data_IF_416041600839
#
_entry.id   IF_416041600839
#
_cell.length_a   1.000
_cell.length_b   1.000
_cell.length_c   1.000
_cell.angle_alpha   90.00
_cell.angle_beta   90.00
_cell.angle_gamma   90.00
#
_symmetry.space_group_name_H-M   'P 1'
#
loop_
_entity.id
_entity.type
_entity.pdbx_description
1 polymer ?
#
# COMPACT_ATOMS: atom_id res chain seq x y z
N UNK A 1 -30.05 -2.62 33.96
CA UNK A 1 -31.18 -3.97 34.46
C UNK A 1 -30.95 -4.43 34.13
N UNK A 2 -30.86 -5.66 34.47
CA UNK A 2 -30.63 -6.83 34.49
C UNK A 2 -31.76 -8.13 33.68
N UNK A 3 -31.26 -8.41 32.52
CA UNK A 3 -32.50 -9.47 31.57
C UNK A 3 -32.56 -11.08 32.26
N UNK A 4 -33.72 -11.47 32.41
CA UNK A 4 -33.86 -12.82 32.70
C UNK A 4 -33.95 -13.50 31.97
N UNK A 5 -34.20 -13.59 30.65
CA UNK A 5 -33.87 -14.64 29.66
C UNK A 5 -34.47 -13.60 28.30
N UNK A 6 -33.93 -13.99 27.20
CA UNK A 6 -34.07 -13.80 26.10
C UNK A 6 -34.42 -15.23 25.15
N UNK A 7 -35.64 -14.71 24.36
CA UNK A 7 -36.59 -16.00 23.51
C UNK A 7 -36.75 -15.67 22.56
N UNK A 8 -35.84 -16.27 21.80
CA UNK A 8 -36.11 -16.10 20.26
C UNK A 8 -37.27 -16.51 19.55
N UNK A 9 -38.62 -16.37 18.50
CA UNK A 9 -39.07 -17.36 17.91
C UNK A 9 -39.35 -16.32 16.16
N UNK A 10 -38.20 -17.40 15.80
CA UNK A 10 -38.40 -16.24 13.98
C UNK A 10 -38.14 -15.07 14.51
N UNK A 11 -38.88 -13.85 13.63
CA UNK A 11 -38.58 -12.58 13.70
C UNK A 11 -38.72 -11.79 14.92
N UNK A 12 -39.26 -12.08 16.01
CA UNK A 12 -39.84 -11.46 17.16
C UNK A 12 -38.95 -11.86 18.61
N UNK A 13 -37.93 -10.84 18.98
CA UNK A 13 -37.53 -11.27 20.26
C UNK A 13 -38.09 -10.69 21.80
N UNK A 14 -38.45 -11.54 22.23
CA UNK A 14 -39.23 -11.51 23.32
C UNK A 14 -37.98 -11.12 24.72
N UNK A 15 -38.28 -9.95 25.46
CA UNK A 15 -37.35 -9.84 26.23
C UNK A 15 -38.07 -9.83 27.77
N UNK A 16 -37.42 -10.41 29.10
CA UNK A 16 -38.12 -10.49 30.03
C UNK A 16 -37.00 -9.71 31.07
N UNK A 17 -37.91 -8.75 31.58
CA UNK A 17 -37.20 -7.94 32.56
C UNK A 17 -37.52 -8.35 33.52
N UNK A 18 -36.35 -8.50 34.95
CA UNK A 18 -36.40 -9.07 35.97
C UNK A 18 -37.10 -8.29 37.17
N UNK A 19 -37.71 -7.24 37.01
CA UNK A 19 -37.94 -5.82 37.54
C UNK A 19 -39.29 -5.65 36.78
N UNK A 20 -40.33 -5.04 37.49
CA UNK A 20 -41.49 -4.27 37.23
C UNK A 20 -41.28 -3.03 36.78
N UNK A 21 -41.35 -2.45 35.51
CA UNK A 21 -41.21 -1.43 34.88
C UNK A 21 -42.51 -0.56 35.39
N UNK A 22 -41.76 0.86 35.92
CA UNK A 22 -43.30 2.09 36.19
C UNK A 22 -43.62 2.29 35.29
N UNK A 23 -45.25 2.52 35.02
CA UNK A 23 -45.88 2.57 34.14
C UNK A 23 -45.61 4.30 33.22
N UNK A 24 -45.09 5.20 33.97
CA UNK A 24 -44.75 6.59 33.61
C UNK A 24 -43.67 7.22 33.14
N UNK A 25 -42.84 5.74 33.15
CA UNK A 25 -41.23 6.25 33.32
C UNK A 25 -40.53 6.12 31.30
N UNK A 26 -40.08 6.70 31.23
CA UNK A 26 -39.98 6.25 29.72
C UNK A 26 -37.98 5.86 29.68
N UNK A 27 -38.32 4.37 28.87
CA UNK A 27 -37.11 3.30 29.09
C UNK A 27 -36.57 3.15 27.64
N UNK A 28 -35.45 3.69 27.38
CA UNK A 28 -34.51 3.71 26.38
C UNK A 28 -34.08 2.06 26.35
N UNK A 29 -34.68 1.02 24.99
CA UNK A 29 -34.39 0.10 24.67
C UNK A 29 -32.72 0.57 23.91
N UNK A 30 -31.46 0.48 24.48
CA UNK A 30 -30.51 0.44 23.53
C UNK A 30 -30.10 -1.55 23.01
N UNK A 31 -30.41 -1.98 21.93
CA UNK A 31 -29.88 -3.22 20.82
C UNK A 31 -29.04 -2.29 20.97
N UNK A 32 -27.49 -3.36 21.74
CA UNK A 32 -26.07 -3.01 21.16
C UNK A 32 -26.54 -3.83 20.40
N UNK A 33 -26.69 -3.28 18.80
CA UNK A 33 -26.69 -3.79 17.46
C UNK A 33 -25.29 -5.16 17.29
N UNK A 34 -25.39 -6.77 17.85
CA UNK A 34 -24.52 -7.09 16.86
C UNK A 34 -24.49 -6.35 15.74
N UNK A 35 -23.40 -5.58 15.22
CA UNK A 35 -23.29 -5.17 13.60
C UNK A 35 -23.93 -6.48 12.39
N UNK A 36 -24.73 -6.46 12.25
CA UNK A 36 -24.97 -7.08 11.03
C UNK A 36 -24.16 -6.94 9.86
N UNK A 37 -22.38 -6.79 10.09
CA UNK A 37 -21.77 -7.08 9.22
C UNK A 37 -22.72 -8.44 8.56
N UNK A 38 -22.93 -7.95 8.01
CA UNK A 38 -22.98 -8.94 6.07
C UNK A 38 -21.63 -9.27 6.24
N UNK A 39 -20.90 -10.23 6.55
CA UNK A 39 -19.93 -10.43 5.70
C UNK A 39 -20.61 -11.62 4.82
N UNK A 40 -20.81 -10.14 3.44
CA UNK A 40 -20.81 -10.45 2.10
C UNK A 40 -19.05 -10.67 2.25
N UNK A 41 -18.34 -12.35 2.84
CA UNK A 41 -17.65 -12.59 1.64
C UNK A 41 -17.50 -12.33 0.67
N UNK A 42 -16.51 -11.58 0.25
CA UNK A 42 -16.58 -10.89 -1.23
C UNK A 42 -15.79 -11.85 -1.90
N UNK A 43 -16.33 -12.13 -3.16
CA UNK A 43 -15.45 -13.52 -3.46
C UNK A 43 -14.19 -13.26 -3.73
N UNK A 44 -13.12 -13.86 -3.61
CA UNK A 44 -11.67 -13.81 -3.65
C UNK A 44 -11.11 -13.11 -4.70
N UNK A 45 -12.08 -13.41 -5.53
CA UNK A 45 -11.69 -12.16 -6.83
C UNK A 45 -11.40 -10.71 -6.67
N UNK A 46 -13.50 -10.39 -5.63
CA UNK A 46 -13.75 -9.20 -5.70
C UNK A 46 -12.37 -8.42 -4.71
N UNK A 47 -12.04 -9.19 -3.60
CA UNK A 47 -11.09 -8.47 -2.27
C UNK A 47 -9.70 -8.57 -3.25
N UNK A 48 -9.25 -9.29 -3.88
CA UNK A 48 -7.70 -9.22 -5.00
C UNK A 48 -7.88 -7.55 -5.85
N UNK A 49 -9.23 -7.64 -6.54
CA UNK A 49 -9.34 -6.42 -7.18
C UNK A 49 -9.58 -5.37 -6.28
N UNK A 50 -10.12 -5.32 -5.33
CA UNK A 50 -10.51 -4.05 -4.32
C UNK A 50 -8.89 -3.81 -3.62
N UNK A 51 -8.00 -5.05 -2.93
CA UNK A 51 -6.84 -4.56 -2.73
C UNK A 51 -6.00 -3.93 -3.82
N UNK A 52 -5.99 -4.48 -5.20
CA UNK A 52 -4.84 -3.90 -5.97
C UNK A 52 -5.37 -2.97 -6.01
N UNK A 53 -6.70 -2.46 -6.80
CA UNK A 53 -7.26 -1.09 -6.36
C UNK A 53 -7.10 0.19 -5.67
N UNK A 54 -7.55 -0.40 -4.50
CA UNK A 54 -7.05 0.47 -3.31
C UNK A 54 -5.26 0.44 -3.35
N UNK A 55 -4.66 -0.41 -3.37
CA UNK A 55 -3.22 -0.09 -3.24
C UNK A 55 -2.65 0.78 -4.53
N UNK A 56 -2.70 0.20 -5.62
CA UNK A 56 -2.88 1.39 -6.95
C UNK A 56 -3.06 2.93 -6.36
N UNK A 57 -4.22 3.22 -6.32
CA UNK A 57 -5.29 4.44 -6.53
C UNK A 57 -5.37 4.95 -5.23
N UNK A 58 -5.93 4.28 -3.91
CA UNK A 58 -6.46 4.60 -2.88
C UNK A 58 -5.96 5.35 -2.07
N UNK A 59 -4.68 4.23 -1.73
CA UNK A 59 -4.00 4.41 -0.63
C UNK A 59 -2.34 4.26 -1.29
N UNK A 60 -2.59 5.21 -2.44
CA UNK A 60 -1.20 5.18 -3.24
C UNK A 60 0.00 5.80 -1.88
N UNK A 61 0.98 4.64 -2.27
CA UNK A 61 1.98 4.98 -1.38
C UNK A 61 2.98 6.09 -1.32
N UNK A 62 3.06 6.94 -2.36
CA UNK A 62 3.67 7.95 -3.02
C UNK A 62 2.75 9.39 -2.31
N UNK A 63 1.29 9.35 -2.92
CA UNK A 63 1.07 10.52 -2.70
C UNK A 63 0.41 10.55 -1.26
N UNK A 64 -0.10 9.54 -1.04
CA UNK A 64 -0.89 9.45 0.58
C UNK A 64 -0.23 8.74 1.65
N UNK A 65 1.20 8.45 1.16
CA UNK A 65 1.77 7.67 2.26
C UNK A 65 3.21 8.66 2.51
N UNK A 66 3.71 9.62 1.59
CA UNK A 66 4.51 10.45 1.21
C UNK A 66 5.76 9.44 1.03
N UNK A 67 5.86 8.20 0.46
CA UNK A 67 6.85 6.96 0.83
C UNK A 67 7.71 7.21 -0.78
N UNK A 68 8.44 6.94 -1.11
CA UNK A 68 10.03 7.06 -2.24
C UNK A 68 10.32 8.06 -2.74
N UNK A 69 9.59 8.99 -2.02
CA UNK A 69 9.94 10.27 -2.84
C UNK A 69 11.42 10.32 -3.11
N UNK A 70 12.53 10.31 -2.34
CA UNK A 70 13.77 9.99 -3.06
C UNK A 70 14.26 9.67 -4.21
N UNK A 71 13.58 8.41 -4.88
CA UNK A 71 14.17 8.03 -6.47
C UNK A 71 12.90 8.61 -7.11
N UNK A 72 11.85 9.25 -6.38
CA UNK A 72 10.40 9.86 -7.30
C UNK A 72 11.05 11.22 -7.85
N UNK A 73 11.92 12.12 -7.11
CA UNK A 73 12.35 13.43 -7.93
C UNK A 73 13.43 13.23 -8.55
N UNK A 74 14.11 12.55 -8.58
CA UNK A 74 15.62 12.10 -9.38
C UNK A 74 15.13 11.33 -10.52
N UNK A 75 13.91 10.97 -10.87
CA UNK A 75 13.89 10.21 -12.10
C UNK A 75 12.50 10.90 -13.08
N UNK A 76 12.22 11.64 -12.50
CA UNK A 76 11.07 11.84 -12.74
C UNK A 76 11.21 12.99 -13.75
N UNK A 77 12.75 13.43 -14.47
CA UNK A 77 13.19 14.52 -15.50
C UNK A 77 12.50 14.53 -16.80
N UNK A 78 12.56 12.82 -16.95
CA UNK A 78 12.39 12.28 -18.28
C UNK A 78 11.18 11.16 -18.59
N UNK A 79 10.82 11.44 -19.29
CA UNK A 79 9.50 10.24 -19.47
C UNK A 79 9.74 8.43 -19.89
N UNK A 80 11.13 8.63 -20.51
CA UNK A 80 11.47 7.33 -21.11
C UNK A 80 12.13 6.72 -19.95
N UNK A 81 13.20 7.34 -19.11
CA UNK A 81 13.43 7.29 -17.58
C UNK A 81 12.72 6.65 -16.86
N UNK A 82 11.58 7.37 -16.58
CA UNK A 82 10.18 7.53 -15.58
C UNK A 82 9.72 6.23 -15.73
N UNK A 83 9.70 5.58 -16.79
CA UNK A 83 8.49 4.62 -17.42
C UNK A 83 9.67 3.20 -17.08
N UNK A 84 10.74 3.31 -17.74
CA UNK A 84 12.01 2.00 -17.52
C UNK A 84 12.32 2.03 -15.84
N UNK A 85 12.23 2.90 -15.19
CA UNK A 85 11.99 2.45 -13.55
C UNK A 85 11.11 2.02 -13.28
N UNK A 86 9.65 2.85 -13.05
CA UNK A 86 8.67 2.03 -12.87
C UNK A 86 7.98 0.71 -12.93
N UNK A 87 8.35 0.28 -14.38
CA UNK A 87 8.56 -1.60 -14.79
C UNK A 87 9.46 -1.85 -13.88
N UNK A 88 11.31 -1.31 -14.26
CA UNK A 88 11.86 -1.94 -13.13
C UNK A 88 11.62 -2.24 -11.29
N UNK A 89 11.26 -1.33 -10.93
CA UNK A 89 10.55 -0.94 -9.49
C UNK A 89 9.42 -1.94 -9.21
N UNK A 90 8.64 -1.94 -10.30
CA UNK A 90 7.15 -3.29 -9.75
C UNK A 90 8.07 -4.62 -9.82
N UNK A 91 8.31 -5.10 -10.62
CA UNK A 91 9.35 -6.37 -10.57
C UNK A 91 9.73 -6.68 -9.39
N UNK A 92 10.96 -5.44 -9.31
CA UNK A 92 11.48 -6.31 -7.63
C UNK A 92 10.89 -6.11 -6.93
N UNK A 93 9.82 -5.52 -6.51
CA UNK A 93 8.89 -4.98 -5.58
C UNK A 93 8.20 -6.54 -5.42
N UNK A 94 7.85 -7.09 -6.27
CA UNK A 94 6.73 -8.49 -6.38
C UNK A 94 7.51 -9.74 -6.06
N UNK A 95 9.09 -9.45 -6.61
CA UNK A 95 10.52 -10.42 -5.89
C UNK A 95 10.90 -9.95 -4.24
N UNK A 96 10.76 -8.86 -3.82
CA UNK A 96 11.07 -8.84 -2.78
C UNK A 96 9.81 -8.62 -2.02
N UNK A 97 8.60 -8.55 -1.87
CA UNK A 97 7.60 -9.13 -1.12
C UNK A 97 7.30 -10.57 -1.10
N UNK A 98 7.36 -11.09 -2.30
CA UNK A 98 7.07 -12.81 -2.04
C UNK A 98 8.21 -13.68 -1.09
N UNK A 99 9.96 -13.08 -1.89
CA UNK A 99 10.49 -13.06 -0.77
C UNK A 99 10.79 -13.06 0.80
N UNK A 100 10.46 -11.89 1.49
CA UNK A 100 10.29 -11.35 2.51
C UNK A 100 8.68 -11.99 2.90
N UNK A 101 7.91 -12.24 2.32
CA UNK A 101 6.62 -13.57 2.93
C UNK A 101 6.96 -14.67 3.53
N UNK A 102 7.64 -14.95 2.27
CA UNK A 102 8.82 -16.64 2.75
C UNK A 102 9.36 -16.28 3.76
N UNK A 103 9.94 -15.74 4.11
CA UNK A 103 10.83 -15.25 5.36
C UNK A 103 10.58 -14.97 6.32
N UNK A 104 8.99 -14.28 6.16
CA UNK A 104 8.32 -13.75 7.54
C UNK A 104 7.48 -15.26 8.05
N UNK A 105 6.76 -15.86 7.17
CA UNK A 105 6.50 -17.45 7.57
C UNK A 105 7.03 -18.80 8.53
N UNK A 106 8.47 -18.61 7.61
CA UNK A 106 9.07 -19.80 7.56
C UNK A 106 10.11 -19.91 8.55
N UNK A 107 10.51 -18.32 8.88
CA UNK A 107 11.46 -17.90 10.17
C UNK A 107 11.15 -17.31 11.15
N UNK A 108 10.21 -16.06 10.80
CA UNK A 108 10.18 -15.41 11.74
C UNK A 108 8.99 -15.61 13.39
N UNK A 109 7.63 -16.40 12.20
CA UNK A 109 6.68 -16.65 12.94
C UNK A 109 6.65 -18.00 13.92
N UNK A 110 7.92 -18.71 13.62
CA UNK A 110 7.90 -20.13 14.20
C UNK A 110 9.29 -19.77 15.32
N UNK A 111 10.24 -18.57 15.16
CA UNK A 111 10.88 -18.23 15.94
C UNK A 111 10.47 -17.14 17.02
N UNK A 112 9.43 -16.66 16.75
CA UNK A 112 8.42 -15.44 17.44
C UNK A 112 9.39 -14.25 17.59
N UNK A 113 10.46 -13.85 16.74
CA UNK A 113 11.31 -13.09 16.72
C UNK A 113 10.58 -11.60 15.91
N UNK A 114 9.49 -11.08 16.33
CA UNK A 114 8.92 -10.00 16.12
C UNK A 114 10.21 -8.66 16.07
N UNK A 115 10.33 -8.56 17.09
CA UNK A 115 11.51 -7.45 16.98
C UNK A 115 12.61 -7.21 16.03
N UNK A 116 13.24 -8.60 15.43
CA UNK A 116 13.96 -8.31 14.70
C UNK A 116 13.50 -8.47 13.12
N UNK A 117 11.91 -8.25 12.67
CA UNK A 117 11.89 -8.03 11.65
C UNK A 117 12.35 -7.18 10.55
N UNK A 118 12.16 -5.77 11.36
CA UNK A 118 12.70 -4.57 10.34
C UNK A 118 14.08 -4.95 9.76
N UNK A 119 14.66 -5.44 10.43
CA UNK A 119 16.29 -5.67 10.00
C UNK A 119 16.56 -7.26 8.98
N UNK A 120 15.34 -7.85 9.27
CA UNK A 120 15.82 -9.40 8.62
C UNK A 120 15.10 -8.59 7.10
N UNK A 121 14.22 -7.92 7.12
CA UNK A 121 13.84 -7.71 5.97
C UNK A 121 14.35 -6.57 5.17
N UNK A 122 15.06 -5.41 5.63
CA UNK A 122 16.71 -4.60 5.14
C UNK A 122 17.03 -5.88 4.30
N UNK A 123 17.58 -6.92 5.32
CA UNK A 123 18.54 -7.78 4.84
C UNK A 123 18.31 -8.22 3.55
N UNK A 124 16.45 -8.46 3.58
CA UNK A 124 16.39 -9.60 2.70
C UNK A 124 15.80 -8.92 1.33
N UNK A 125 15.97 -7.39 1.62
CA UNK A 125 15.64 -6.49 0.33
C UNK A 125 17.36 -6.25 -0.10
N UNK A 126 18.35 -6.53 0.26
CA UNK A 126 19.65 -6.13 0.23
C UNK A 126 19.71 -7.27 -0.49
N UNK A 127 19.90 -8.91 0.00
CA UNK A 127 19.96 -10.36 -1.08
C UNK A 127 19.10 -10.14 -1.94
N UNK A 128 18.06 -9.80 -2.54
CA UNK A 128 17.00 -9.53 -3.67
C UNK A 128 18.07 -8.47 -4.71
N UNK A 129 18.31 -7.54 -4.86
CA UNK A 129 18.48 -6.86 -5.02
C UNK A 129 20.06 -6.74 -5.64
N UNK A 130 20.95 -7.32 -4.51
CA UNK A 130 22.13 -7.94 -4.96
C UNK A 130 22.17 -8.84 -6.00
N UNK A 131 21.42 -9.82 -5.69
CA UNK A 131 21.48 -11.23 -7.03
C UNK A 131 20.92 -10.58 -8.09
N UNK A 132 19.96 -9.69 -8.04
CA UNK A 132 19.22 -9.24 -9.16
C UNK A 132 20.65 -8.43 -9.83
N UNK A 133 21.07 -7.76 -8.93
CA UNK A 133 22.37 -6.84 -9.80
C UNK A 133 23.76 -7.54 -10.84
N UNK A 134 24.12 -8.98 -9.45
CA UNK A 134 24.93 -9.74 -10.17
C UNK A 134 24.51 -10.11 -11.48
N UNK A 135 23.08 -10.84 -11.51
CA UNK A 135 22.29 -11.25 -12.75
C UNK A 135 22.10 -10.50 -14.05
N UNK A 136 21.87 -9.24 -13.71
CA UNK A 136 22.14 -8.54 -14.70
C UNK A 136 22.97 -8.31 -15.45
N UNK A 137 24.69 -7.80 -14.57
CA UNK A 137 25.93 -7.94 -14.87
C UNK A 137 26.43 -9.50 -16.16
N UNK A 138 25.90 -10.06 -15.87
CA UNK A 138 26.29 -11.24 -16.42
C UNK A 138 25.27 -11.47 -17.68
N UNK A 139 23.93 -11.42 -17.48
CA UNK A 139 22.83 -11.62 -18.95
C UNK A 139 22.52 -10.76 -19.48
N UNK A 140 22.60 -9.17 -19.57
CA UNK A 140 23.00 -7.86 -20.00
C UNK A 140 23.78 -7.01 -19.74
N UNK A 141 24.77 -7.08 -20.23
CA UNK A 141 26.03 -5.48 -19.64
C UNK A 141 25.39 -4.56 -20.55
N UNK A 142 25.10 -4.64 -21.08
CA UNK A 142 24.62 -3.23 -22.02
C UNK A 142 23.54 -2.30 -21.09
N UNK A 143 22.23 -3.36 -20.56
CA UNK A 143 21.23 -2.91 -19.57
C UNK A 143 21.88 -2.61 -18.61
N UNK A 144 22.90 -3.64 -17.75
CA UNK A 144 23.67 -2.60 -16.32
C UNK A 144 24.00 -1.72 -16.38
N UNK A 145 24.82 -0.99 -17.26
CA UNK A 145 25.85 0.05 -17.70
C UNK A 145 24.46 1.46 -17.36
N UNK A 146 23.05 1.25 -18.23
CA UNK A 146 22.37 2.14 -17.93
C UNK A 146 21.07 2.07 -16.71
N UNK A 147 21.07 1.25 -15.99
CA UNK A 147 20.25 0.90 -14.95
C UNK A 147 21.15 0.65 -13.27
N UNK A 148 22.21 0.12 -13.58
CA UNK A 148 23.05 -0.22 -12.14
C UNK A 148 22.94 0.73 -11.30
N UNK A 149 22.42 1.99 -11.57
CA UNK A 149 22.81 3.30 -10.44
C UNK A 149 21.38 3.00 -9.70
N UNK A 150 20.26 2.94 -10.97
CA UNK A 150 19.01 2.52 -10.17
C UNK A 150 18.70 1.66 -9.43
N UNK A 151 19.87 0.25 -9.47
CA UNK A 151 19.44 -0.64 -8.60
C UNK A 151 19.48 -0.48 -7.39
N UNK A 152 20.64 0.37 -6.86
CA UNK A 152 21.07 0.82 -5.29
C UNK A 152 20.23 2.21 -4.96
N UNK A 153 19.51 2.56 -6.04
CA UNK A 153 18.31 3.76 -5.43
C UNK A 153 17.07 2.75 -5.26
N UNK A 154 17.43 1.87 -5.55
CA UNK A 154 16.08 0.48 -5.29
C UNK A 154 15.44 -0.09 -3.60
N UNK A 155 17.18 -0.14 -3.70
CA UNK A 155 17.33 -1.18 -2.06
C UNK A 155 16.95 -0.36 -1.25
N UNK A 156 17.33 1.33 -0.95
CA UNK A 156 17.10 1.91 0.45
C UNK A 156 15.49 2.53 -0.51
N UNK A 157 14.99 2.25 -0.72
CA UNK A 157 13.48 2.57 -1.69
C UNK A 157 12.85 2.46 0.01
N UNK A 158 11.61 3.42 0.54
CA UNK A 158 10.83 3.30 1.70
C UNK A 158 9.90 2.51 1.31
N UNK A 159 9.26 2.43 -0.31
CA UNK A 159 7.83 1.55 -0.47
C UNK A 159 8.10 -0.01 0.19
N UNK A 160 9.38 -0.26 -0.75
CA UNK A 160 10.00 -1.30 -1.01
C UNK A 160 10.31 -1.94 0.46
N UNK A 161 10.49 -1.35 1.30
CA UNK A 161 10.76 -1.77 2.76
C UNK A 161 9.17 -1.82 3.24
N UNK A 162 8.26 -0.71 3.08
CA UNK A 162 6.89 -0.73 3.55
C UNK A 162 6.23 -1.87 3.46
N UNK A 163 5.92 -2.01 2.38
CA UNK A 163 4.74 -3.34 1.65
C UNK A 163 5.24 -4.50 2.71
N UNK A 164 6.39 -5.24 2.70
CA UNK A 164 6.62 -6.07 2.82
C UNK A 164 6.44 -5.85 4.57
N UNK A 165 6.51 -5.06 5.20
CA UNK A 165 6.10 -4.71 6.65
C UNK A 165 4.77 -4.57 6.85
N UNK A 166 3.86 -4.47 6.27
CA UNK A 166 2.45 -3.84 6.04
C UNK A 166 1.87 -4.95 5.47
N UNK A 167 2.46 -6.38 5.05
CA UNK A 167 1.76 -7.52 4.79
C UNK A 167 2.21 -8.63 6.00
N UNK A 168 3.41 -8.22 6.60
CA UNK A 168 3.57 -9.37 7.82
C UNK A 168 3.21 -8.59 9.02
N UNK A 169 2.65 -7.68 8.67
CA UNK A 169 1.58 -7.28 9.79
C UNK A 169 0.08 -7.19 10.02
N UNK A 170 0.00 -7.51 8.67
CA UNK A 170 -1.32 -7.60 8.34
C UNK A 170 -2.33 -9.30 7.76
N UNK A 171 -0.80 -10.23 8.61
CA UNK A 171 -0.87 -11.79 7.97
C UNK A 171 -1.70 -12.11 6.88
N UNK A 172 -1.41 -11.52 5.99
CA UNK A 172 -2.13 -11.67 4.21
C UNK A 172 -1.63 -13.05 3.77
N UNK A 173 -2.43 -13.54 2.95
CA UNK A 173 -2.24 -14.89 2.01
C UNK A 173 -1.04 -14.50 1.12
N UNK A 174 -0.22 -15.32 0.66
CA UNK A 174 0.68 -15.47 -0.51
C UNK A 174 0.04 -14.52 -1.44
N UNK A 175 -0.91 -14.66 -1.96
CA UNK A 175 -1.70 -14.43 -3.08
C UNK A 175 -2.17 -12.86 -2.66
N UNK A 176 -2.73 -12.36 -1.78
CA UNK A 176 -2.95 -11.51 -1.35
C UNK A 176 -1.79 -10.54 -1.16
N UNK A 177 -0.51 -11.15 -0.62
CA UNK A 177 0.77 -10.17 -0.55
C UNK A 177 1.74 -10.07 -1.79
N UNK A 178 1.39 -10.96 -3.03
CA UNK A 178 1.48 -10.35 -4.60
C UNK A 178 1.14 -9.70 -5.13
N UNK A 179 -0.39 -9.54 -4.61
CA UNK A 179 -1.40 -8.12 -5.13
C UNK A 179 -0.88 -7.11 -4.90
N UNK A 180 -1.06 -7.19 -3.50
CA UNK A 180 -0.62 -5.64 -2.67
C UNK A 180 0.36 -5.25 -3.56
N UNK A 181 2.30 -6.26 -3.68
CA UNK A 181 3.33 -5.74 -4.16
C UNK A 181 2.81 -5.32 -5.56
N UNK A 182 1.90 -5.94 -6.40
CA UNK A 182 1.91 -5.17 -8.14
C UNK A 182 1.00 -4.14 -7.94
N UNK A 183 0.40 -3.80 -6.88
CA UNK A 183 -0.89 -2.45 -6.70
C UNK A 183 0.40 -1.47 -6.35
N UNK A 184 1.00 -1.79 -5.73
CA UNK A 184 2.20 -0.74 -4.71
C UNK A 184 3.02 0.07 -5.93
N UNK A 185 3.81 -1.59 -6.67
CA UNK A 185 4.63 -1.15 -7.72
C UNK A 185 3.67 -0.54 -8.87
N UNK A 186 2.63 -0.93 -9.13
CA UNK A 186 2.35 0.11 -10.63
C UNK A 186 1.64 1.30 -9.89
N UNK A 187 0.80 1.27 -8.53
CA UNK A 187 1.03 2.89 -7.96
C UNK A 187 2.09 3.81 -8.11
N UNK A 188 3.25 3.23 -8.03
CA UNK A 188 4.41 3.91 -7.98
C UNK A 188 4.98 4.46 -9.28
N UNK A 189 4.37 3.30 -10.35
CA UNK A 189 5.11 3.52 -11.59
C UNK A 189 4.05 4.42 -11.96
N UNK A 190 2.34 4.62 -11.88
CA UNK A 190 2.07 5.57 -12.14
C UNK A 190 2.16 7.07 -11.51
N UNK A 191 2.69 7.34 -10.57
CA UNK A 191 2.92 8.46 -9.94
C UNK A 191 3.95 9.25 -10.81
N UNK A 192 5.11 8.25 -10.90
CA UNK A 192 6.00 8.71 -11.36
C UNK A 192 5.99 9.25 -13.12
N UNK A 193 5.07 8.30 -13.48
CA UNK A 193 4.62 9.02 -15.13
C UNK A 193 3.80 10.25 -15.10
N UNK A 194 3.08 10.63 -14.61
CA UNK A 194 2.47 11.77 -13.65
C UNK A 194 3.16 12.51 -13.92
N UNK A 195 4.34 12.59 -12.74
CA UNK A 195 5.02 13.34 -12.29
C UNK A 195 6.37 14.35 -13.75
N UNK A 196 6.53 12.80 -14.03
CA UNK A 196 7.47 13.10 -15.41
C UNK A 196 6.64 13.87 -16.49
N UNK A 197 5.59 13.76 -16.82
CA UNK A 197 4.53 14.41 -18.28
C UNK A 197 4.42 16.29 -17.63
N UNK A 198 4.18 16.27 -15.96
CA UNK A 198 4.22 17.55 -15.68
C UNK A 198 5.26 17.82 -15.56
N UNK A 199 6.38 17.80 -15.11
CA UNK A 199 7.73 18.33 -14.83
C UNK A 199 8.24 18.85 -16.66
N UNK A 200 8.07 17.57 -17.62
CA UNK A 200 8.34 18.27 -18.88
C UNK A 200 7.51 19.27 -19.44
N UNK A 201 6.22 19.42 -19.06
CA UNK A 201 5.47 20.38 -19.09
C UNK A 201 6.27 21.51 -19.03
N UNK A 202 6.18 21.61 -17.72
CA UNK A 202 7.23 22.89 -16.31
C UNK A 202 8.70 23.14 -17.19
N UNK A 203 9.34 22.62 -17.91
CA UNK A 203 10.54 22.75 -18.31
C UNK A 203 9.51 23.95 -19.48
N UNK A 204 8.87 23.75 -20.66
CA UNK A 204 8.43 24.49 -21.39
C UNK A 204 7.74 25.58 -21.07
N UNK A 205 7.12 25.64 -19.74
CA UNK A 205 6.58 27.01 -19.41
C UNK A 205 7.59 28.04 -19.08
N UNK A 206 7.32 29.59 -18.39
CA UNK A 206 8.05 30.17 -18.44
C UNK A 206 7.49 30.39 -16.46
N UNK A 207 8.71 29.78 -15.55
CA UNK A 207 8.72 29.49 -14.58
C UNK A 207 9.67 31.08 -13.99
N UNK A 208 9.32 31.15 -13.21
CA UNK A 208 10.26 32.46 -12.36
C UNK A 208 11.84 31.90 -11.54
N UNK A 209 13.08 32.14 -11.77
CA UNK A 209 14.10 31.21 -12.11
C UNK A 209 15.05 30.89 -10.82
N UNK A 210 13.58 31.69 -9.77
CA UNK A 210 13.63 30.73 -7.81
C UNK A 210 13.21 29.81 -7.91
N UNK A 211 12.01 29.14 -8.94
CA UNK A 211 11.28 28.35 -8.48
C UNK A 211 12.03 27.09 -9.91
N UNK A 212 12.96 27.35 -10.49
CA UNK A 212 13.45 26.56 -11.43
C UNK A 212 13.97 25.09 -10.99
N UNK A 213 13.45 23.76 -11.56
CA UNK A 213 14.03 22.63 -11.40
C UNK A 213 13.25 22.10 -10.31
N UNK A 214 13.63 21.67 -9.05
CA UNK A 214 13.68 20.83 -7.68
C UNK A 214 12.17 21.66 -7.35
N UNK A 215 12.88 23.15 -6.87
CA UNK A 215 11.18 24.06 -6.03
C UNK A 215 10.16 23.87 -6.81
N UNK A 216 9.97 23.64 -7.77
CA UNK A 216 8.51 23.44 -8.47
C UNK A 216 8.02 22.32 -8.84
N UNK A 217 9.30 21.40 -8.52
CA UNK A 217 8.68 19.75 -8.29
C UNK A 217 8.12 19.06 -6.95
N UNK A 218 8.62 20.55 -5.69
CA UNK A 218 7.95 19.91 -4.59
C UNK A 218 6.49 20.95 -4.98
N UNK A 219 5.67 21.99 -5.27
CA UNK A 219 4.89 22.45 -5.23
C UNK A 219 3.92 21.35 -6.62
N UNK A 220 4.25 20.71 -7.65
CA UNK A 220 3.51 19.97 -8.48
C UNK A 220 3.32 18.74 -7.51
N UNK A 221 4.47 18.02 -6.80
CA UNK A 221 4.44 16.96 -5.70
C UNK A 221 2.90 17.33 -4.72
N UNK A 222 2.95 18.67 -4.61
CA UNK A 222 1.87 19.37 -3.37
C UNK A 222 0.49 19.01 -4.37
N UNK A 223 0.53 19.64 -5.25
CA UNK A 223 -0.92 19.68 -6.00
C UNK A 223 -1.15 18.10 -6.43
N UNK A 224 -0.46 17.27 -6.80
CA UNK A 224 -0.87 15.82 -7.23
C UNK A 224 -1.46 15.03 -5.99
N UNK A 225 -0.59 15.32 -4.21
CA UNK A 225 -1.19 15.13 -3.30
C UNK A 225 -2.32 15.38 -2.85
N UNK A 226 -2.59 16.68 -3.33
CA UNK A 226 -4.52 17.26 -3.04
C UNK A 226 -4.78 16.43 -3.74
N UNK A 227 -4.98 16.11 -5.05
CA UNK A 227 -5.65 15.90 -6.58
C UNK A 227 -6.23 14.28 -5.79
N UNK A 228 -5.07 13.38 -5.21
CA UNK A 228 -5.25 12.18 -5.03
C UNK A 228 -5.66 12.26 -3.92
N UNK A 229 -5.24 12.72 -3.06
CA UNK A 229 -6.48 12.52 -1.66
C UNK A 229 -8.15 13.02 -1.85
N UNK A 230 -8.47 13.66 -2.79
CA UNK A 230 -10.20 13.62 -3.22
C UNK A 230 -10.39 12.06 -3.50
N UNK A 231 -9.71 10.87 -3.81
CA UNK A 231 -9.54 9.35 -4.41
C UNK A 231 -9.67 8.90 -2.55
N UNK A 232 -9.39 9.32 -1.54
CA UNK A 232 -9.30 8.41 -0.16
C UNK A 232 -10.34 8.38 0.49
N UNK A 233 -11.61 9.12 -0.24
CA UNK A 233 -13.08 8.57 0.30
C UNK A 233 -13.36 7.91 -0.74
N UNK A 234 -13.20 7.21 -1.48
CA UNK A 234 -13.47 5.74 -2.45
C UNK A 234 -13.61 4.54 -1.71
N UNK A 235 -14.32 4.44 -0.57
CA UNK A 235 -15.07 2.94 -0.06
C UNK A 235 -15.31 2.38 -1.33
N UNK A 236 -14.91 1.29 -2.13
CA UNK A 236 -15.35 0.78 -3.09
C UNK A 236 -15.92 -0.30 -2.11
N UNK A 237 -15.62 -1.71 -1.57
CA UNK A 237 -16.57 -2.03 -0.89
C UNK A 237 -16.10 -2.54 0.52
N UNK A 238 -16.90 -2.01 1.44
CA UNK A 238 -17.03 -2.51 2.59
C UNK A 238 -17.87 -3.43 3.22
#
# INVERSE_FOLDING_TARGET
>A
MALKSVKAEGRVVTLTATQALHPTERYKLEVADPPISRDVTPSPWATLVTLFLSSALINNFVFTRYLGLCIFFGVSKKRDAAVGMGVTFTAVMIFTAMTSWAVDTFALQPLHLGFLQVLVFIGTVAAVVQFLDTMLRKTHPALHRSFGVYLMLITTNCIILAVPLLNAQGKVSMLEALVLALGSGLGFALALFLMSCAREKMELARVPKAFEGLPIAFALAGLFALAFMGFSGLDFFR
#
